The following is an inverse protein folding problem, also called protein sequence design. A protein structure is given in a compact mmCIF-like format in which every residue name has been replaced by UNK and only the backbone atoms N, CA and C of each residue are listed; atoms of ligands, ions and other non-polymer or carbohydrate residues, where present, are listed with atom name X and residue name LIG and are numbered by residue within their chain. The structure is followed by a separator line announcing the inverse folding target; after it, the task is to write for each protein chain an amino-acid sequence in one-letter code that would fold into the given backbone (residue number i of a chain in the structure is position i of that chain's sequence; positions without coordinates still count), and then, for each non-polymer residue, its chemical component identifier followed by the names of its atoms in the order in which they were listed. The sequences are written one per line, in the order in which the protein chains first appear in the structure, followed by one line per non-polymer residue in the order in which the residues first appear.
data_IF_205609166322
#
_entry.id   IF_205609166322
#
_cell.length_a   1.000
_cell.length_b   1.000
_cell.length_c   1.000
_cell.angle_alpha   90.00
_cell.angle_beta   90.00
_cell.angle_gamma   90.00
#
_symmetry.space_group_name_H-M   'P 1'
#
loop_
_entity.id
_entity.type
_entity.pdbx_description
1 polymer ?
#
# COMPACT_ATOMS: atom_id res chain seq x y z
N UNK A 1 9.53 35.36 9.32
CA UNK A 1 9.97 34.49 10.54
C UNK A 1 11.56 33.99 9.96
N UNK A 2 12.08 33.46 10.98
CA UNK A 2 13.74 32.57 11.31
C UNK A 2 13.38 31.42 11.21
N UNK A 3 13.98 30.55 10.17
CA UNK A 3 14.35 28.59 9.92
C UNK A 3 14.79 28.75 11.90
N UNK A 4 15.79 29.17 12.01
CA UNK A 4 16.70 29.00 12.94
C UNK A 4 15.50 28.82 14.56
N UNK A 5 14.69 30.29 14.57
CA UNK A 5 13.60 30.10 15.66
C UNK A 5 12.52 28.66 15.75
N UNK A 6 12.50 28.50 14.53
CA UNK A 6 11.55 27.71 14.53
C UNK A 6 11.83 26.59 14.88
N UNK A 7 13.09 25.82 14.16
CA UNK A 7 14.57 24.88 14.73
C UNK A 7 14.43 24.94 16.24
N UNK A 8 14.88 25.55 17.04
CA UNK A 8 15.17 26.27 18.41
C UNK A 8 13.66 25.52 18.98
N UNK A 9 12.47 26.47 18.64
CA UNK A 9 11.55 26.12 19.49
C UNK A 9 10.79 24.81 19.67
N UNK A 10 10.88 23.93 18.49
CA UNK A 10 10.74 22.29 18.41
C UNK A 10 11.89 21.93 18.96
N UNK A 11 12.82 22.05 19.31
CA UNK A 11 13.67 21.43 19.40
C UNK A 11 13.68 21.46 21.65
N UNK A 12 13.36 22.72 21.52
CA UNK A 12 13.16 22.79 23.43
C UNK A 12 11.48 22.38 23.79
N UNK A 13 10.86 21.67 22.96
CA UNK A 13 9.62 20.63 23.25
C UNK A 13 8.09 21.87 22.93
N UNK A 14 8.63 22.91 22.60
CA UNK A 14 7.44 23.98 22.39
C UNK A 14 6.63 23.97 20.96
N UNK A 15 5.32 23.69 21.26
CA UNK A 15 4.51 23.09 19.71
C UNK A 15 4.54 24.54 19.13
N UNK A 16 4.74 24.03 17.58
CA UNK A 16 4.67 25.28 16.52
C UNK A 16 3.13 25.52 15.85
N UNK A 17 3.26 27.08 15.84
CA UNK A 17 1.62 27.56 15.31
C UNK A 17 1.80 27.13 13.93
N UNK A 18 0.17 26.57 13.37
CA UNK A 18 -0.06 26.65 12.10
C UNK A 18 0.91 27.59 10.84
N UNK A 19 0.56 28.94 11.56
CA UNK A 19 1.39 30.14 10.57
C UNK A 19 2.87 29.33 10.07
N UNK A 20 3.28 28.61 11.59
CA UNK A 20 5.04 28.74 11.62
C UNK A 20 5.10 27.54 10.59
N UNK A 21 4.01 26.47 11.07
CA UNK A 21 3.75 25.62 9.86
C UNK A 21 4.46 25.43 8.19
N UNK A 22 3.05 26.28 7.97
CA UNK A 22 2.64 26.41 6.85
C UNK A 22 3.62 27.10 5.97
N UNK A 23 4.54 28.50 6.79
CA UNK A 23 5.04 29.08 6.60
C UNK A 23 6.61 28.51 5.89
N UNK A 24 6.84 27.16 6.88
CA UNK A 24 8.03 26.73 6.50
C UNK A 24 8.06 25.47 5.44
N UNK A 25 6.74 25.10 5.16
CA UNK A 25 5.98 24.10 4.05
C UNK A 25 6.16 24.76 2.35
N UNK A 26 6.28 26.05 2.67
CA UNK A 26 5.99 27.30 1.52
C UNK A 26 7.31 27.67 0.78
N UNK A 27 8.11 27.95 1.98
CA UNK A 27 8.95 28.44 1.75
C UNK A 27 10.45 27.48 1.53
N UNK A 28 10.09 26.21 1.88
CA UNK A 28 10.62 24.57 1.19
C UNK A 28 10.08 24.48 -0.06
N UNK A 29 9.46 24.93 -0.10
CA UNK A 29 8.96 24.30 -1.66
C UNK A 29 9.33 25.16 -2.57
N UNK A 30 9.53 26.60 -2.39
CA UNK A 30 9.84 27.18 -3.31
C UNK A 30 11.76 27.86 -3.24
N UNK A 31 12.38 26.47 -2.51
CA UNK A 31 13.30 26.38 -2.49
C UNK A 31 14.58 27.97 -1.45
N UNK A 32 13.75 28.51 -0.84
CA UNK A 32 14.17 29.55 0.30
C UNK A 32 14.84 28.82 1.46
N UNK A 33 14.32 27.71 1.68
CA UNK A 33 14.77 27.14 3.13
C UNK A 33 15.40 26.22 2.28
N UNK A 34 17.02 25.78 3.08
CA UNK A 34 18.04 25.04 2.74
C UNK A 34 17.59 23.27 3.33
N UNK A 35 17.93 22.50 2.60
CA UNK A 35 17.86 20.92 3.02
C UNK A 35 18.34 20.82 4.70
N UNK A 36 19.81 20.81 4.60
CA UNK A 36 19.88 21.10 6.13
C UNK A 36 19.05 21.43 7.21
N UNK A 37 18.37 22.90 7.21
CA UNK A 37 17.56 23.21 8.33
C UNK A 37 16.62 22.46 8.21
N UNK A 38 16.02 21.79 7.45
CA UNK A 38 14.44 20.82 7.04
C UNK A 38 14.89 19.65 8.12
N UNK A 39 16.43 19.21 8.07
CA UNK A 39 16.70 18.16 7.97
C UNK A 39 16.86 18.27 9.73
N UNK A 40 17.65 19.29 10.17
CA UNK A 40 17.22 19.52 11.85
C UNK A 40 16.01 19.96 12.15
N UNK A 41 14.72 20.58 11.52
CA UNK A 41 13.25 20.40 11.98
C UNK A 41 12.78 19.04 11.89
N UNK A 42 12.94 18.23 11.00
CA UNK A 42 12.53 16.63 10.88
C UNK A 42 13.05 15.72 12.33
N UNK A 43 14.52 16.45 12.31
CA UNK A 43 14.75 15.30 13.83
C UNK A 43 14.50 15.95 15.39
N UNK A 44 14.24 17.53 14.87
CA UNK A 44 13.86 17.79 15.90
C UNK A 44 11.90 17.36 16.25
N UNK A 45 11.50 17.15 15.16
CA UNK A 45 9.87 16.65 15.50
C UNK A 45 10.11 15.14 15.70
N UNK A 46 11.39 14.74 15.69
CA UNK A 46 11.12 13.20 15.67
C UNK A 46 11.32 12.44 17.04
N UNK A 47 11.99 13.81 17.86
CA UNK A 47 12.47 13.61 19.16
C UNK A 47 11.54 14.36 20.18
N UNK A 48 10.42 14.98 19.59
CA UNK A 48 9.86 16.23 20.62
C UNK A 48 8.60 15.71 20.28
N UNK A 49 8.18 14.63 18.77
CA UNK A 49 7.20 14.67 18.49
C UNK A 49 6.09 15.93 18.26
N UNK A 50 4.58 15.95 17.18
CA UNK A 50 3.79 17.04 17.49
C UNK A 50 2.66 16.55 17.88
N UNK A 51 1.90 17.30 18.26
CA UNK A 51 0.43 17.18 18.59
C UNK A 51 -0.76 17.07 17.50
N UNK A 52 -1.73 16.46 18.03
CA UNK A 52 -2.19 16.18 16.60
C UNK A 52 -2.58 17.39 16.03
N UNK A 53 -2.58 18.67 16.32
CA UNK A 53 -2.93 20.05 15.68
C UNK A 53 -2.24 20.58 15.01
N UNK A 54 -1.01 20.36 15.31
CA UNK A 54 0.54 20.43 14.79
C UNK A 54 0.69 19.31 13.36
N UNK A 55 0.33 18.21 13.61
CA UNK A 55 0.03 17.30 12.65
C UNK A 55 -1.11 17.52 11.54
N UNK A 56 -1.79 18.00 12.19
CA UNK A 56 -3.21 18.36 11.35
C UNK A 56 -2.48 19.69 10.28
N UNK A 57 -1.74 20.68 10.98
CA UNK A 57 -1.27 21.83 9.82
C UNK A 57 -0.61 21.36 8.88
N UNK A 58 0.18 20.47 9.66
CA UNK A 58 1.47 20.32 8.80
C UNK A 58 0.42 19.45 7.75
N UNK A 59 0.25 18.42 7.67
CA UNK A 59 -0.64 17.73 6.93
C UNK A 59 -1.66 18.75 5.88
N UNK A 60 -2.54 19.73 5.95
CA UNK A 60 -3.00 20.87 5.47
C UNK A 60 -1.69 21.51 5.10
N UNK A 61 -0.97 21.93 5.26
CA UNK A 61 0.32 22.26 4.35
C UNK A 61 0.93 21.58 3.67
N UNK A 62 1.29 20.50 3.76
CA UNK A 62 1.62 19.30 2.08
C UNK A 62 0.83 19.88 1.31
N UNK A 63 -0.51 19.02 1.82
CA UNK A 63 -2.13 18.58 0.68
C UNK A 63 -1.79 20.27 -0.13
N UNK A 64 -1.71 21.66 0.39
CA UNK A 64 -2.24 22.86 -0.04
C UNK A 64 -0.77 22.91 -0.95
N UNK A 65 0.56 22.45 -0.83
CA UNK A 65 1.74 22.89 -1.31
C UNK A 65 1.70 23.17 -3.04
N UNK A 66 0.68 21.96 -3.74
CA UNK A 66 0.69 21.97 -4.92
C UNK A 66 -0.32 22.21 -5.69
N UNK A 67 -0.48 21.50 -6.48
CA UNK A 67 -1.82 21.23 -7.46
C UNK A 67 -2.60 20.25 -6.71
N UNK A 68 -4.05 20.67 -6.25
CA UNK A 68 -5.23 20.21 -5.98
C UNK A 68 -6.13 19.34 -7.23
N UNK A 69 -6.25 18.68 -7.32
CA UNK A 69 -7.48 17.96 -8.28
C UNK A 69 -8.61 18.24 -8.23
N UNK A 70 -8.89 18.84 -8.75
CA UNK A 70 -10.63 18.96 -9.03
C UNK A 70 -11.31 17.90 -9.40
N UNK A 71 -11.86 17.19 -8.78
CA UNK A 71 -12.84 15.90 -9.41
C UNK A 71 -14.42 16.41 -8.94
N UNK A 72 -14.89 17.58 -9.05
CA UNK A 72 -15.99 18.09 -9.02
C UNK A 72 -17.12 17.55 -10.37
N UNK A 73 -16.56 17.67 -11.60
CA UNK A 73 -16.85 17.17 -12.47
C UNK A 73 -16.63 15.34 -12.64
N UNK A 74 -16.35 14.77 -11.71
CA UNK A 74 -16.81 13.24 -11.73
C UNK A 74 -18.00 13.35 -10.72
N UNK A 75 -18.63 12.44 -11.84
CA UNK A 75 -20.66 12.35 -11.09
C UNK A 75 -20.64 10.51 -10.18
N UNK A 76 -20.63 11.20 -8.67
CA UNK A 76 -21.10 10.20 -7.81
C UNK A 76 -19.81 9.96 -6.80
N UNK A 77 -20.34 9.24 -6.04
CA UNK A 77 -19.57 9.58 -4.57
C UNK A 77 -18.04 9.04 -4.86
N UNK A 78 -16.85 9.72 -4.66
CA UNK A 78 -15.40 9.08 -4.98
C UNK A 78 -14.94 8.43 -3.80
N UNK A 79 -14.63 7.18 -3.94
CA UNK A 79 -13.56 6.44 -2.85
C UNK A 79 -12.44 6.04 -3.14
N UNK A 80 -11.43 6.34 -2.36
CA UNK A 80 -10.24 5.52 -1.92
C UNK A 80 -9.77 4.68 -1.09
N UNK A 81 -8.71 3.21 -1.33
CA UNK A 81 -8.17 2.74 0.06
C UNK A 81 -7.11 2.86 -0.32
N UNK A 82 -6.36 3.37 1.14
CA UNK A 82 -5.36 3.27 0.90
C UNK A 82 -4.42 2.11 2.03
N UNK A 83 -2.89 1.73 1.68
CA UNK A 83 -2.16 0.33 2.70
C UNK A 83 -1.33 1.38 2.53
N UNK A 84 -0.55 1.15 4.38
CA UNK A 84 0.57 1.44 4.42
C UNK A 84 1.89 0.41 3.91
N UNK A 85 1.17 -0.45 3.52
CA UNK A 85 2.61 -1.51 2.83
C UNK A 85 2.81 -2.14 3.58
N UNK A 86 2.94 -3.59 3.22
CA UNK A 86 2.94 -5.11 3.18
C UNK A 86 3.57 -5.96 2.10
N UNK A 87 3.91 -6.99 2.68
CA UNK A 87 4.62 -8.05 1.65
C UNK A 87 3.07 -9.08 1.16
N UNK A 88 3.48 -9.21 -0.39
CA UNK A 88 2.01 -9.93 -0.82
C UNK A 88 0.77 -8.93 -0.83
N UNK A 89 0.96 -7.65 -0.72
CA UNK A 89 -0.56 -6.72 -0.44
C UNK A 89 -0.70 -5.83 -1.78
N UNK A 90 -1.83 -6.86 -2.58
CA UNK A 90 -2.15 -6.80 -3.85
C UNK A 90 -3.64 -6.66 -3.59
N UNK A 91 -3.99 -6.08 -2.64
CA UNK A 91 -5.48 -5.93 -1.78
C UNK A 91 -6.55 -4.49 -3.17
N UNK A 92 -5.47 -3.58 -3.66
CA UNK A 92 -5.92 -2.69 -4.44
C UNK A 92 -6.58 -2.91 -5.66
N UNK A 93 -5.74 -4.19 -6.28
CA UNK A 93 -5.85 -5.18 -7.59
C UNK A 93 -7.53 -5.42 -7.23
N UNK A 94 -7.92 -5.64 -6.11
CA UNK A 94 -9.44 -6.78 -6.06
C UNK A 94 -10.10 -5.78 -5.62
N UNK A 95 -9.75 -5.47 -4.67
CA UNK A 95 -11.03 -4.59 -4.04
C UNK A 95 -11.97 -3.07 -4.89
N UNK A 96 -10.19 -2.31 -4.95
CA UNK A 96 -11.30 -1.05 -6.20
C UNK A 96 -11.99 -1.94 -7.66
N UNK A 97 -11.74 -2.79 -8.17
CA UNK A 97 -13.15 -3.91 -9.07
C UNK A 97 -14.49 -4.20 -8.31
N UNK A 98 -13.98 -4.68 -7.67
CA UNK A 98 -15.52 -4.78 -6.93
C UNK A 98 -15.80 -3.87 -6.35
N UNK A 99 -15.61 -2.84 -5.61
CA UNK A 99 -16.36 -1.14 -5.27
C UNK A 99 -16.68 -0.85 -6.34
N UNK A 100 -16.16 -0.60 -7.93
CA UNK A 100 -16.51 0.34 -8.72
C UNK A 100 -17.95 -0.82 -9.45
N UNK A 101 -17.52 -1.95 -9.85
CA UNK A 101 -19.41 -2.72 -9.91
C UNK A 101 -20.21 -2.48 -9.00
N UNK A 102 -19.87 -2.16 -8.05
CA UNK A 102 -21.62 -1.73 -7.57
C UNK A 102 -21.55 -0.38 -7.73
N UNK A 103 -21.32 0.62 -8.69
CA UNK A 103 -21.27 2.07 -8.62
C UNK A 103 -21.10 2.65 -7.73
N UNK A 104 -19.85 2.88 -7.72
CA UNK A 104 -19.21 3.77 -6.81
C UNK A 104 -17.47 4.55 -7.80
N UNK A 105 -17.51 5.20 -7.72
CA UNK A 105 -16.19 5.76 -8.20
C UNK A 105 -14.99 5.78 -7.63
N UNK A 106 -14.20 4.82 -8.10
CA UNK A 106 -12.51 4.88 -7.61
C UNK A 106 -11.60 5.45 -8.72
N UNK A 107 -11.17 6.69 -8.46
CA UNK A 107 -10.33 7.58 -8.89
C UNK A 107 -9.32 7.69 -8.08
N UNK A 108 -8.57 6.25 -7.87
CA UNK A 108 -6.97 5.93 -7.66
C UNK A 108 -5.97 6.34 -7.94
N UNK A 109 -5.27 7.28 -7.01
CA UNK A 109 -4.02 7.49 -6.95
C UNK A 109 -3.08 6.76 -6.35
N UNK A 110 -1.97 6.09 -6.43
CA UNK A 110 -1.01 5.41 -6.05
C UNK A 110 0.12 5.13 -6.31
N UNK A 111 1.08 4.58 -5.31
CA UNK A 111 2.69 5.00 -5.13
C UNK A 111 3.20 3.65 -5.79
N UNK A 112 4.84 3.60 -6.29
CA UNK A 112 5.32 2.63 -6.17
C UNK A 112 5.95 1.72 -5.21
N UNK A 113 6.73 0.47 -5.10
CA UNK A 113 7.19 -0.03 -3.87
C UNK A 113 8.13 0.90 -3.14
N UNK A 114 8.60 0.44 -2.07
CA UNK A 114 9.14 1.28 -1.47
C UNK A 114 10.10 0.19 -0.43
N UNK A 115 11.42 0.21 -0.58
CA UNK A 115 12.03 -0.79 0.49
C UNK A 115 11.25 -2.33 0.00
N UNK A 116 11.31 -3.35 1.00
CA UNK A 116 10.76 -4.70 0.61
C UNK A 116 8.98 -4.81 0.41
N UNK A 117 8.56 -3.67 0.21
CA UNK A 117 7.04 -3.53 -0.27
C UNK A 117 7.32 -3.57 -1.63
N UNK A 118 5.77 -4.00 -2.04
CA UNK A 118 5.86 -4.23 -4.13
C UNK A 118 4.53 -2.96 -3.49
N UNK A 119 4.64 -2.03 -4.83
CA UNK A 119 4.06 -1.11 -5.28
C UNK A 119 2.68 -1.74 -6.27
N UNK A 120 1.55 -0.77 -6.15
CA UNK A 120 0.48 -1.38 -6.73
C UNK A 120 0.71 -0.86 -8.32
N UNK A 121 1.38 0.20 -8.31
CA UNK A 121 1.69 1.09 -9.66
C UNK A 121 2.61 -0.55 -10.28
N UNK A 122 3.83 -0.88 -9.69
CA UNK A 122 4.73 -1.97 -10.55
C UNK A 122 3.96 -3.02 -10.81
N UNK A 123 3.01 -3.05 -10.13
CA UNK A 123 2.05 -4.55 -10.19
C UNK A 123 1.35 -4.27 -11.67
N UNK A 124 0.72 -3.02 -11.62
CA UNK A 124 0.25 -3.10 -12.84
C UNK A 124 0.83 -2.68 -13.97
N UNK A 125 1.68 -2.58 -13.64
CA UNK A 125 3.15 -2.46 -14.94
C UNK A 125 3.35 -3.80 -15.20
N UNK A 126 2.86 -4.62 -14.52
CA UNK A 126 3.24 -5.81 -15.37
C UNK A 126 2.28 -6.41 -16.07
N UNK A 127 1.06 -5.59 -16.22
CA UNK A 127 0.18 -5.62 -17.03
C UNK A 127 0.44 -5.58 -18.82
N UNK A 128 0.61 -6.10 -20.06
CA UNK A 128 1.07 -5.35 -21.43
C UNK A 128 0.63 -4.32 -21.75
N UNK A 129 1.27 -3.54 -22.26
CA UNK A 129 0.55 -1.84 -22.40
C UNK A 129 -0.20 -1.07 -21.42
N UNK A 130 -0.18 -1.64 -20.64
CA UNK A 130 -1.17 -0.54 -19.49
C UNK A 130 -0.40 0.48 -18.93
N UNK A 131 -0.81 2.00 -18.93
CA UNK A 131 -0.75 2.81 -18.77
C UNK A 131 -0.78 3.53 -17.27
N UNK A 132 0.32 4.25 -16.37
CA UNK A 132 -0.14 3.88 -15.34
C UNK A 132 -0.11 5.71 -14.95
N UNK A 133 0.47 6.67 -16.65
CA UNK A 133 0.77 7.78 -16.52
C UNK A 133 -0.47 8.42 -17.73
N UNK A 134 -1.85 8.78 -16.83
CA UNK A 134 -2.58 9.53 -17.68
C UNK A 134 -2.73 10.96 -17.79
N UNK A 135 -2.98 11.74 -18.81
CA UNK A 135 -3.41 13.11 -18.59
C UNK A 135 -4.73 13.01 -17.36
N UNK A 136 -4.94 13.99 -17.13
CA UNK A 136 -5.93 14.40 -15.61
C UNK A 136 -7.39 14.29 -16.33
N UNK A 137 -7.42 14.99 -17.32
CA UNK A 137 -8.68 14.98 -18.46
C UNK A 137 -9.19 13.61 -18.65
N UNK A 138 -8.28 12.56 -19.52
CA UNK A 138 -8.21 10.94 -19.91
C UNK A 138 -8.75 10.32 -18.19
N UNK A 139 -8.31 10.51 -17.48
CA UNK A 139 -8.46 9.99 -15.79
C UNK A 139 -10.05 9.99 -15.70
N UNK A 140 -10.01 11.37 -15.63
CA UNK A 140 -11.45 12.05 -14.69
C UNK A 140 -12.50 11.46 -15.59
N UNK A 141 -12.02 10.94 -17.49
CA UNK A 141 -12.99 10.72 -18.60
C UNK A 141 -13.30 9.40 -17.95
N UNK A 142 -12.31 8.40 -17.91
CA UNK A 142 -12.11 7.14 -17.90
C UNK A 142 -12.82 6.39 -16.27
N UNK A 143 -12.73 7.25 -15.34
CA UNK A 143 -13.65 7.14 -13.94
C UNK A 143 -15.13 7.56 -14.44
N UNK A 144 -15.69 8.47 -14.92
CA UNK A 144 -17.00 8.71 -15.14
C UNK A 144 -17.77 8.03 -16.45
N UNK A 145 -16.80 7.26 -16.91
CA UNK A 145 -17.72 6.05 -17.97
C UNK A 145 -17.71 4.83 -17.41
N UNK A 146 -16.30 4.24 -16.38
CA UNK A 146 -16.21 3.28 -16.18
C UNK A 146 -16.81 3.07 -14.72
N UNK A 147 -16.46 3.99 -13.63
CA UNK A 147 -16.56 4.12 -12.42
C UNK A 147 -14.92 3.57 -11.81
N UNK A 148 -13.82 3.49 -12.54
CA UNK A 148 -12.50 2.90 -11.94
C UNK A 148 -11.40 3.51 -13.03
N UNK A 149 -10.22 3.98 -12.26
CA UNK A 149 -9.29 4.17 -13.10
C UNK A 149 -8.00 4.04 -11.95
N UNK A 150 -7.13 3.64 -12.02
CA UNK A 150 -5.53 3.61 -11.11
C UNK A 150 -4.28 4.02 -12.07
N UNK A 151 -3.82 5.16 -11.14
CA UNK A 151 -2.78 6.03 -11.92
C UNK A 151 -1.84 6.50 -10.89
N UNK A 152 -0.43 6.41 -11.42
CA UNK A 152 0.50 6.86 -10.54
C UNK A 152 0.40 8.06 -9.70
N UNK A 153 1.25 8.62 -9.28
CA UNK A 153 0.81 10.01 -8.06
C UNK A 153 1.59 10.85 -9.29
N UNK A 154 1.29 12.12 -9.40
CA UNK A 154 1.47 12.85 -10.30
C UNK A 154 2.64 13.97 -9.63
N UNK A 155 3.72 14.63 -10.09
CA UNK A 155 4.50 15.58 -9.45
C UNK A 155 4.07 16.83 -8.72
N UNK A 156 3.30 17.15 -9.49
CA UNK A 156 2.74 18.47 -8.86
C UNK A 156 1.78 18.15 -7.86
N UNK A 157 1.17 16.57 -7.24
CA UNK A 157 0.04 16.65 -6.24
C UNK A 157 1.03 16.74 -4.99
N UNK A 158 1.15 17.30 -3.88
CA UNK A 158 1.63 17.87 -2.83
C UNK A 158 3.41 17.77 -2.69
N UNK A 159 4.05 18.62 -3.56
CA UNK A 159 5.52 18.62 -3.92
C UNK A 159 6.28 18.84 -2.71
N UNK A 160 5.64 19.08 -1.91
CA UNK A 160 6.28 19.06 -0.23
C UNK A 160 6.71 18.03 0.53
N UNK A 161 5.32 16.88 -0.49
CA UNK A 161 5.63 15.72 0.53
C UNK A 161 6.84 14.81 0.16
N UNK A 162 6.53 14.85 -1.41
CA UNK A 162 8.18 14.22 -2.65
C UNK A 162 9.65 15.26 -1.85
N UNK A 163 9.70 16.01 -1.92
CA UNK A 163 11.01 16.73 -0.84
C UNK A 163 11.14 16.29 0.41
N UNK A 164 10.31 16.42 1.21
CA UNK A 164 10.12 15.80 2.79
C UNK A 164 10.26 14.37 2.72
N UNK A 165 9.84 13.84 2.41
CA UNK A 165 10.02 12.30 1.91
C UNK A 165 11.84 11.90 1.51
N UNK A 166 12.34 12.55 0.29
CA UNK A 166 13.34 12.35 -0.26
C UNK A 166 14.63 12.61 1.06
N UNK A 167 14.23 13.58 1.64
CA UNK A 167 15.34 14.38 2.99
C UNK A 167 15.17 12.97 3.81
N UNK A 168 14.03 13.02 3.95
CA UNK A 168 13.90 11.87 5.62
C UNK A 168 14.02 10.45 5.18
N UNK A 169 14.11 9.86 4.08
CA UNK A 169 14.88 8.90 3.41
C UNK A 169 16.42 8.53 3.59
N UNK A 170 17.02 9.92 3.50
CA UNK A 170 18.46 9.95 3.99
C UNK A 170 19.06 9.89 5.22
N UNK A 171 18.11 10.97 6.11
CA UNK A 171 18.10 11.39 7.09
C UNK A 171 17.95 10.56 8.81
N UNK A 172 17.56 9.30 8.40
CA UNK A 172 17.44 8.43 9.70
C UNK A 172 15.63 8.87 10.00
N UNK A 173 14.63 9.69 9.57
CA UNK A 173 13.41 10.31 10.02
C UNK A 173 12.26 9.81 9.31
N UNK A 174 12.63 8.54 8.47
CA UNK A 174 11.11 8.50 8.26
C UNK A 174 10.20 7.74 9.41
N UNK A 175 10.45 6.77 10.30
CA UNK A 175 9.21 6.08 11.45
C UNK A 175 8.91 7.00 12.19
N UNK A 176 9.13 8.90 12.01
CA UNK A 176 8.26 9.63 12.56
C UNK A 176 7.01 9.82 12.63
N UNK A 177 6.03 9.09 13.40
CA UNK A 177 4.19 9.43 13.56
C UNK A 177 3.80 10.40 12.74
N UNK A 178 3.83 12.07 13.16
CA UNK A 178 3.32 13.05 12.66
C UNK A 178 3.93 13.05 11.25
N UNK A 179 4.84 12.65 10.88
CA UNK A 179 5.71 12.95 9.76
C UNK A 179 5.11 11.68 8.71
N UNK A 180 4.43 10.96 8.93
CA UNK A 180 3.74 9.61 8.39
C UNK A 180 3.02 9.88 7.76
N UNK A 181 2.09 10.50 9.20
CA UNK A 181 0.58 10.58 9.07
C UNK A 181 0.36 12.21 8.23
N UNK A 182 1.36 12.84 8.04
CA UNK A 182 1.17 13.76 7.19
C UNK A 182 1.42 13.57 5.93
N UNK A 183 2.90 13.06 5.56
CA UNK A 183 3.08 12.39 4.22
C UNK A 183 1.26 11.76 3.39
N UNK A 184 1.08 10.30 4.13
CA UNK A 184 0.10 9.95 3.71
C UNK A 184 -1.05 10.69 3.46
N UNK A 185 -1.65 11.55 4.84
CA UNK A 185 -3.24 12.13 4.69
C UNK A 185 -2.51 13.21 3.63
N UNK A 186 -1.42 13.70 3.58
CA UNK A 186 -1.10 15.15 2.32
C UNK A 186 -1.67 14.85 1.01
N UNK A 187 -1.08 13.88 0.65
CA UNK A 187 -1.41 13.56 -0.89
C UNK A 187 -3.28 12.52 -0.84
N UNK A 188 -3.29 11.96 -0.06
CA UNK A 188 -4.99 11.62 0.27
C UNK A 188 -5.80 12.83 0.07
N UNK A 189 -5.49 13.53 0.56
CA UNK A 189 -6.66 14.80 1.04
C UNK A 189 -6.16 15.64 -0.28
N UNK A 190 -5.22 15.93 -1.00
CA UNK A 190 -5.05 16.42 -2.14
C UNK A 190 -5.57 15.97 -3.32
N UNK A 191 -6.36 14.84 -3.46
CA UNK A 191 -6.46 13.45 -4.05
C UNK A 191 -8.06 13.98 -4.13
N UNK A 192 -9.15 14.54 -3.57
CA UNK A 192 -10.18 14.75 -3.59
C UNK A 192 -10.97 13.85 -3.09
N UNK A 193 -10.76 12.71 -2.79
CA UNK A 193 -11.68 11.41 -2.77
C UNK A 193 -12.97 12.13 -1.23
N UNK A 194 -14.32 11.49 -1.53
CA UNK A 194 -15.37 11.67 -0.33
C UNK A 194 -15.19 10.87 0.45
N UNK A 195 -14.78 9.52 0.93
CA UNK A 195 -14.68 8.04 1.45
C UNK A 195 -13.04 8.11 1.04
N UNK A 196 -12.63 7.97 2.61
CA UNK A 196 -11.29 6.98 2.27
C UNK A 196 -11.14 6.12 3.58
N UNK A 197 -10.76 4.61 3.06
CA UNK A 197 -10.27 3.36 4.24
C UNK A 197 -9.04 3.24 4.07
N UNK A 198 -8.40 3.35 5.20
CA UNK A 198 -7.51 2.92 5.40
C UNK A 198 -6.69 1.18 6.02
N UNK A 199 -6.22 0.58 4.74
CA UNK A 199 -5.83 -0.45 5.68
C UNK A 199 -3.53 -0.61 6.10
N UNK A 200 -4.29 -0.43 7.64
CA UNK A 200 -2.99 0.12 8.49
C UNK A 200 -2.59 -1.43 8.61
N UNK A 201 -1.21 -1.80 7.95
CA UNK A 201 -0.57 -2.50 8.17
C UNK A 201 -0.01 -2.71 9.75
N UNK A 202 0.14 -4.23 10.05
CA UNK A 202 0.90 -4.20 11.83
C UNK A 202 1.59 -5.53 11.08
N UNK A 203 2.49 -5.78 11.87
CA UNK A 203 3.95 -6.49 12.40
C UNK A 203 5.36 -6.40 11.37
N UNK A 204 5.78 -7.94 11.48
CA UNK A 204 7.46 -7.77 10.56
C UNK A 204 7.65 -7.13 9.08
N UNK A 205 6.31 -7.38 8.75
CA UNK A 205 6.76 -7.17 7.39
C UNK A 205 5.66 -5.82 7.00
N UNK A 206 5.57 -4.82 7.60
CA UNK A 206 4.95 -3.71 7.83
C UNK A 206 6.05 -2.27 8.30
N UNK A 207 6.00 -1.20 8.29
CA UNK A 207 6.57 -0.29 8.68
C UNK A 207 5.77 0.13 10.38
N UNK A 208 4.67 -0.03 10.71
CA UNK A 208 4.47 -0.38 12.08
C UNK A 208 4.71 -1.71 12.93
N UNK A 209 5.51 -1.76 13.75
CA UNK A 209 6.03 -3.15 14.36
C UNK A 209 4.92 -3.80 15.21
N UNK A 210 3.50 -2.44 15.88
CA UNK A 210 2.83 -3.60 17.23
C UNK A 210 2.07 -2.65 16.90
N UNK A 211 1.19 -3.32 17.15
CA UNK A 211 -0.48 -3.07 17.25
C UNK A 211 -1.04 -1.52 17.64
N UNK A 212 -0.48 -1.42 18.98
CA UNK A 212 -0.51 -0.25 19.58
C UNK A 212 -0.26 1.22 18.67
N UNK A 213 0.88 0.97 18.21
CA UNK A 213 1.21 1.97 17.43
C UNK A 213 0.40 2.14 16.30
N UNK A 214 0.21 1.41 15.23
CA UNK A 214 -1.05 0.84 13.97
C UNK A 214 -2.00 1.27 14.77
N UNK A 215 -2.55 1.60 15.40
CA UNK A 215 -4.01 2.18 16.68
C UNK A 215 -3.51 3.16 16.42
N UNK A 216 -2.82 4.04 16.92
CA UNK A 216 -2.39 5.51 17.32
C UNK A 216 -2.11 6.09 15.76
N UNK A 217 -1.35 5.45 14.68
CA UNK A 217 -0.98 6.15 13.20
C UNK A 217 -2.93 5.88 12.65
N UNK A 218 -3.54 5.05 12.77
CA UNK A 218 -4.89 4.68 12.54
C UNK A 218 -5.96 6.18 12.60
N UNK A 219 -5.79 6.38 14.54
CA UNK A 219 -6.81 7.12 15.10
C UNK A 219 -6.39 8.46 14.61
N UNK A 220 -5.03 8.99 14.52
CA UNK A 220 -4.31 10.09 14.11
C UNK A 220 -4.95 10.22 12.36
N UNK A 221 -4.93 9.46 11.47
CA UNK A 221 -4.91 9.53 9.83
C UNK A 221 -6.46 9.76 9.97
N UNK A 222 -7.59 8.65 10.49
CA UNK A 222 -8.59 9.26 10.78
C UNK A 222 -9.49 10.20 10.95
N UNK A 223 -9.09 10.65 12.40
CA UNK A 223 -9.48 12.73 13.18
C UNK A 223 -8.99 13.12 11.82
N UNK A 224 -7.87 13.45 11.19
CA UNK A 224 -7.16 14.20 10.70
C UNK A 224 -7.91 14.32 9.48
N UNK A 225 -8.07 12.90 8.67
CA UNK A 225 -9.45 12.73 7.48
C UNK A 225 -10.96 13.52 7.66
N UNK A 226 -11.41 13.52 9.29
CA UNK A 226 -12.25 13.88 9.42
C UNK A 226 -12.18 15.36 9.16
N UNK A 227 -11.25 15.87 10.10
CA UNK A 227 -11.49 17.69 10.28
C UNK A 227 -11.30 17.74 8.71
N UNK A 228 -10.52 17.42 7.52
CA UNK A 228 -10.78 17.74 6.13
C UNK A 228 -12.32 17.35 5.54
N UNK A 229 -12.95 16.91 6.40
CA UNK A 229 -14.67 16.61 5.69
C UNK A 229 -14.44 15.64 5.46
N UNK A 230 -13.75 14.77 5.21
CA UNK A 230 -13.42 13.29 4.61
C UNK A 230 -14.55 12.09 5.54
N UNK A 231 -15.03 10.93 4.89
CA UNK A 231 -15.71 9.94 5.69
C UNK A 231 -14.64 9.02 5.78
N UNK A 232 -14.24 8.80 7.06
CA UNK A 232 -12.75 7.64 7.57
C UNK A 232 -13.16 6.58 7.94
N UNK A 233 -12.21 5.40 7.40
CA UNK A 233 -12.28 4.06 8.81
C UNK A 233 -11.22 3.91 8.56
N UNK A 234 -10.72 3.04 9.44
CA UNK A 234 -9.35 2.50 9.22
C UNK A 234 -9.49 0.74 9.53
N UNK A 235 -8.60 -0.01 9.37
CA UNK A 235 -8.37 -1.52 9.06
C UNK A 235 -7.18 -1.65 9.72
N UNK A 236 -7.17 -1.97 11.14
CA UNK A 236 -5.38 -2.98 11.41
C UNK A 236 -5.68 -4.64 11.22
N UNK A 237 -4.75 -4.14 10.66
CA UNK A 237 -4.49 -5.97 9.50
C UNK A 237 -3.42 -6.43 9.79
N UNK A 238 -3.15 -7.50 10.23
CA UNK A 238 -2.13 -8.59 10.38
C UNK A 238 -0.59 -8.53 9.31
N UNK A 239 0.51 -7.92 9.60
CA UNK A 239 1.48 -7.99 8.83
C UNK A 239 2.70 -9.05 9.42
N UNK A 240 2.42 -10.01 10.19
CA UNK A 240 3.29 -11.49 10.45
C UNK A 240 3.94 -12.21 9.65
N UNK A 241 2.35 -12.30 8.44
CA UNK A 241 3.01 -13.35 7.46
C UNK A 241 2.51 -12.61 5.96
N UNK A 242 2.92 -12.77 4.60
CA UNK A 242 2.26 -12.13 3.70
C UNK A 242 1.17 -12.93 3.65
N UNK A 243 0.47 -11.59 3.32
CA UNK A 243 -0.99 -12.30 2.54
C UNK A 243 -1.05 -12.65 0.98
N UNK A 244 -2.03 -13.70 0.80
CA UNK A 244 -1.94 -14.75 -0.12
C UNK A 244 -0.70 -15.92 0.12
N UNK A 245 -0.10 -16.11 -1.43
CA UNK A 245 0.43 -16.93 -1.65
C UNK A 245 2.09 -16.24 -2.29
N UNK A 246 1.80 -15.74 -3.58
CA UNK A 246 2.33 -14.41 -4.36
C UNK A 246 3.17 -13.51 -3.75
N UNK A 247 4.35 -13.47 -3.72
CA UNK A 247 5.43 -11.93 -3.29
C UNK A 247 6.37 -11.81 -4.84
N UNK A 248 5.55 -10.74 -5.49
CA UNK A 248 6.27 -10.17 -6.80
C UNK A 248 5.15 -9.70 -7.28
N UNK A 249 5.75 -8.89 -8.49
CA UNK A 249 4.78 -7.98 -9.32
C UNK A 249 3.61 -9.22 -10.11
N UNK A 250 4.00 -9.57 -11.41
CA UNK A 250 3.21 -10.16 -12.07
C UNK A 250 2.68 -11.61 -11.37
N UNK A 251 3.64 -12.34 -10.44
CA UNK A 251 2.61 -13.28 -9.58
C UNK A 251 1.87 -12.85 -8.53
N UNK A 252 2.07 -11.14 -8.22
CA UNK A 252 0.47 -10.74 -7.35
C UNK A 252 -0.72 -10.46 -8.19
N UNK A 253 -0.23 -9.91 -9.74
CA UNK A 253 -1.48 -9.65 -10.57
C UNK A 253 -2.33 -10.82 -10.72
N UNK A 254 -1.94 -12.19 -11.15
CA UNK A 254 -2.13 -13.30 -11.65
C UNK A 254 -3.30 -13.63 -10.16
N UNK A 255 -2.28 -13.36 -8.89
CA UNK A 255 -3.46 -13.53 -7.85
C UNK A 255 -3.93 -12.98 -7.40
N UNK A 256 -4.06 -11.96 -7.80
CA UNK A 256 -5.60 -10.68 -7.62
C UNK A 256 -6.41 -11.15 -8.81
N UNK A 257 -6.27 -11.87 -9.47
CA UNK A 257 -6.98 -12.04 -10.98
C UNK A 257 -7.76 -13.54 -10.56
N UNK A 258 -7.12 -14.61 -9.36
CA UNK A 258 -7.45 -16.16 -9.34
C UNK A 258 -8.58 -15.67 -8.11
N UNK A 259 -8.32 -14.51 -7.18
CA UNK A 259 -9.25 -14.14 -6.11
C UNK A 259 -10.27 -13.16 -6.50
N UNK A 260 -10.30 -12.37 -8.16
CA UNK A 260 -11.71 -12.06 -8.48
C UNK A 260 -12.38 -12.81 -9.69
N UNK A 261 -11.81 -14.19 -9.90
CA UNK A 261 -12.12 -15.58 -10.17
C UNK A 261 -13.20 -16.42 -8.86
N UNK A 262 -12.81 -16.01 -7.59
CA UNK A 262 -13.33 -16.79 -6.66
C UNK A 262 -12.21 -18.20 -6.65
N UNK A 263 -11.28 -18.23 -6.61
CA UNK A 263 -10.37 -19.36 -6.56
C UNK A 263 -8.74 -18.63 -6.33
N UNK A 264 -8.75 -17.48 -5.48
CA UNK A 264 -7.89 -17.06 -4.09
C UNK A 264 -7.74 -17.49 -3.28
N UNK A 265 -6.59 -16.68 -2.39
CA UNK A 265 -6.27 -17.12 -0.86
C UNK A 265 -7.35 -16.98 -0.22
N UNK A 266 -7.54 -18.19 0.86
CA UNK A 266 -8.38 -17.39 1.34
C UNK A 266 -8.67 -16.26 2.45
N UNK A 267 -7.22 -15.90 2.91
CA UNK A 267 -6.67 -14.70 3.80
C UNK A 267 -7.01 -13.55 3.16
N UNK A 268 -6.42 -13.18 1.75
CA UNK A 268 -6.40 -12.53 0.49
C UNK A 268 -8.26 -12.27 0.64
N UNK A 269 -8.82 -13.41 0.08
CA UNK A 269 -10.51 -13.26 -0.47
C UNK A 269 -10.70 -12.13 0.67
N UNK A 270 -10.99 -13.17 2.62
CA UNK A 270 -11.59 -12.86 3.39
C UNK A 270 -10.97 -10.72 3.65
N UNK A 271 -9.95 -10.81 3.60
CA UNK A 271 -9.14 -9.31 3.79
C UNK A 271 -10.36 -8.62 2.81
N UNK A 272 -10.10 -8.82 1.04
CA UNK A 272 -10.04 -7.96 0.30
C UNK A 272 -12.28 -7.25 0.53
N UNK A 273 -12.81 -8.72 0.79
CA UNK A 273 -14.18 -8.45 0.79
C UNK A 273 -14.36 -7.67 2.48
N UNK A 274 -13.73 -7.70 3.17
CA UNK A 274 -13.89 -6.96 4.11
C UNK A 274 -13.83 -5.13 3.93
N UNK A 275 -12.38 -4.90 3.34
CA UNK A 275 -11.91 -4.49 3.19
C UNK A 275 -13.41 -3.30 2.10
N UNK A 276 -13.69 -3.73 0.90
CA UNK A 276 -14.82 -3.32 0.32
C UNK A 276 -15.63 -3.13 0.74
N UNK A 277 -16.48 -4.12 1.82
CA UNK A 277 -17.52 -4.01 2.68
C UNK A 277 -17.84 -2.61 3.44
N UNK A 278 -16.37 -2.19 3.73
CA UNK A 278 -15.93 -0.87 4.70
C UNK A 278 -16.43 0.28 3.79
N UNK A 279 -16.20 0.13 2.69
CA UNK A 279 -15.40 0.98 1.21
C UNK A 279 -17.39 1.55 0.97
N UNK A 280 -17.92 0.35 0.92
CA UNK A 280 -19.26 0.25 0.50
C UNK A 280 -20.81 0.94 1.60
N UNK A 281 -20.19 0.57 2.61
CA UNK A 281 -20.65 1.17 3.54
C UNK A 281 -20.77 2.61 4.07
N UNK A 282 -19.28 2.91 3.99
CA UNK A 282 -18.67 4.29 4.12
C UNK A 282 -19.96 5.00 2.63
N UNK A 283 -19.46 4.73 2.00
CA UNK A 283 -20.35 5.14 0.74
C UNK A 283 -21.96 4.93 0.71
N UNK A 284 -22.52 4.33 1.79
CA UNK A 284 -24.17 4.55 2.00
C UNK A 284 -24.99 3.53 1.21
N UNK A 285 -24.04 2.34 0.70
CA UNK A 285 -24.91 1.40 -0.10
C UNK A 285 -25.75 0.45 0.73
N UNK A 286 -25.60 0.71 1.67
CA UNK A 286 -26.34 -0.69 3.10
C UNK A 286 -25.42 -0.84 4.25
N UNK A 287 -26.14 -1.50 5.03
CA UNK A 287 -25.22 -2.08 6.61
C UNK A 287 -23.92 -3.15 6.04
N UNK A 288 -22.88 -2.96 6.71
CA UNK A 288 -22.24 -3.46 6.44
C UNK A 288 -22.34 -5.04 6.02
N UNK A 289 -23.15 -5.74 6.76
CA UNK A 289 -23.29 -7.05 6.06
C UNK A 289 -23.78 -7.35 4.91
N UNK A 290 -24.90 -6.38 4.29
CA UNK A 290 -25.41 -6.09 3.00
C UNK A 290 -23.98 -5.98 2.18
N UNK A 291 -23.42 -4.57 2.49
CA UNK A 291 -22.11 -4.72 1.55
C UNK A 291 -20.88 -6.31 1.94
N UNK A 292 -21.27 -6.30 2.79
CA UNK A 292 -19.85 -7.88 2.61
C UNK A 292 -20.54 -8.87 1.67
N UNK A 293 -22.32 -9.21 1.47
CA UNK A 293 -22.44 -10.06 0.25
C UNK A 293 -22.60 -8.92 -1.00
N UNK A 294 -22.50 -8.38 -0.90
CA UNK A 294 -22.62 -7.56 -2.28
C UNK A 294 -20.89 -7.61 -2.98
N UNK A 295 -19.91 -7.69 -1.92
CA UNK A 295 -18.73 -7.60 -2.33
C UNK A 295 -18.54 -8.81 -2.67
N UNK A 296 -19.06 -10.41 -2.26
CA UNK A 296 -19.00 -11.62 -2.51
C UNK A 296 -19.73 -12.07 -3.52
N UNK A 297 -21.08 -11.75 -3.73
CA UNK A 297 -21.42 -11.56 -5.25
C UNK A 297 -21.04 -11.01 -6.34
N UNK A 298 -20.14 -9.92 -6.01
CA UNK A 298 -19.27 -9.46 -7.02
C UNK A 298 -18.35 -10.20 -7.94
N UNK A 299 -17.84 -10.63 -6.99
CA UNK A 299 -16.64 -11.85 -7.02
C UNK A 299 -17.31 -13.12 -7.62
N UNK A 300 -17.91 -13.56 -6.85
CA UNK A 300 -19.08 -14.86 -7.99
C UNK A 300 -19.76 -15.02 -8.73
N UNK A 301 -20.37 -13.56 -8.86
CA UNK A 301 -21.12 -12.87 -10.20
C UNK A 301 -20.24 -13.30 -11.29
N UNK A 302 -18.75 -13.56 -11.20
CA UNK A 302 -17.20 -12.90 -12.33
C UNK A 302 -17.45 -10.89 -12.79
N UNK A 303 -18.24 -9.88 -12.18
CA UNK A 303 -18.60 -8.51 -12.17
C UNK A 303 -17.31 -7.90 -11.97
N UNK A 304 -16.43 -8.17 -10.86
CA UNK A 304 -15.20 -7.67 -10.34
C UNK A 304 -14.71 -7.89 -11.30
N UNK A 305 -14.25 -9.47 -11.93
CA UNK A 305 -13.50 -9.43 -12.98
C UNK A 305 -13.42 -8.56 -14.01
N UNK A 306 -14.60 -8.61 -14.86
CA UNK A 306 -14.74 -7.83 -15.51
C UNK A 306 -14.53 -6.63 -15.69
N UNK A 307 -14.86 -6.08 -14.69
CA UNK A 307 -14.44 -4.69 -14.08
C UNK A 307 -13.19 -3.84 -14.27
N UNK A 308 -12.35 -5.47 -13.58
CA UNK A 308 -10.75 -5.01 -13.79
C UNK A 308 -10.12 -5.26 -15.32
N UNK A 309 -10.90 -5.88 -16.03
CA UNK A 309 -10.67 -6.53 -17.56
C UNK A 309 -10.77 -5.00 -18.08
N UNK A 310 -11.72 -4.49 -17.93
CA UNK A 310 -12.19 -3.39 -18.12
C UNK A 310 -11.59 -1.87 -18.25
N UNK A 311 -11.19 -1.47 -16.45
CA UNK A 311 -9.76 -0.85 -16.50
C UNK A 311 -8.83 -1.05 -17.21
N UNK A 312 -8.21 -2.19 -17.31
CA UNK A 312 -6.96 -2.72 -17.59
C UNK A 312 -7.50 -1.89 -19.40
N UNK A 313 -8.43 -2.20 -20.26
CA UNK A 313 -8.11 -1.99 -21.39
C UNK A 313 -8.52 -0.41 -21.65
N UNK A 314 -9.21 0.24 -21.18
CA UNK A 314 -9.62 1.39 -20.71
C UNK A 314 -7.83 2.69 -20.54
N UNK A 315 -7.47 1.67 -19.44
CA UNK A 315 -6.26 2.34 -19.52
C UNK A 315 -4.91 1.89 -20.88
N UNK A 316 -5.19 1.20 -21.50
CA UNK A 316 -4.47 1.13 -22.72
C UNK A 316 -3.78 -0.24 -22.82
N UNK A 317 -4.12 -1.16 -22.14
CA UNK A 317 -3.90 -2.49 -21.24
C UNK A 317 -4.24 -3.44 -22.50
N UNK A 318 -4.25 -4.64 -22.56
CA UNK A 318 -4.74 -6.32 -23.20
C UNK A 318 -5.23 -6.64 -21.98
N UNK A 319 -6.92 -6.56 -22.11
CA UNK A 319 -7.87 -6.73 -21.24
C UNK A 319 -7.68 -8.85 -21.19
N UNK A 320 -7.00 -9.42 -22.36
CA UNK A 320 -6.66 -10.94 -22.30
C UNK A 320 -5.80 -11.43 -21.73
N UNK A 321 -5.35 -10.81 -21.32
CA UNK A 321 -4.32 -11.02 -20.01
C UNK A 321 -4.63 -11.36 -18.66
N UNK A 322 -6.00 -10.27 -18.09
CA UNK A 322 -6.66 -10.28 -17.23
C UNK A 322 -7.87 -11.89 -17.06
N UNK A 323 -8.19 -11.69 -18.68
CA UNK A 323 -9.27 -12.87 -18.69
C UNK A 323 -8.58 -14.19 -19.33
N UNK A 324 -7.08 -14.11 -18.99
CA UNK A 324 -5.88 -15.56 -19.34
C UNK A 324 -5.24 -15.65 -18.64
N UNK A 325 -5.31 -15.46 -17.29
CA UNK A 325 -3.55 -14.92 -16.70
C UNK A 325 -2.95 -16.24 -16.76
N UNK A 326 -2.52 -17.31 -17.59
CA UNK A 326 -1.99 -18.41 -18.08
C UNK A 326 -1.13 -17.57 -18.97
N UNK A 327 -1.22 -16.68 -19.60
CA UNK A 327 -0.45 -16.39 -20.67
C UNK A 327 0.27 -15.39 -20.16
N UNK A 328 0.32 -14.82 -18.70
CA UNK A 328 1.71 -14.16 -18.32
C UNK A 328 2.98 -14.56 -18.20
N UNK A 329 4.26 -13.93 -18.42
CA UNK A 329 5.24 -14.69 -18.80
C UNK A 329 5.89 -15.35 -17.72
N UNK A 330 6.39 -16.35 -17.48
CA UNK A 330 7.12 -17.19 -16.26
C UNK A 330 8.86 -16.91 -16.19
N UNK A 331 8.94 -16.82 -15.58
CA UNK A 331 10.55 -16.57 -15.19
C UNK A 331 11.36 -17.68 -15.52
N UNK A 332 12.67 -16.86 -16.26
CA UNK A 332 13.40 -18.29 -16.56
C UNK A 332 13.94 -19.15 -16.06
N UNK A 333 14.39 -18.76 -14.84
CA UNK A 333 14.68 -19.91 -13.78
C UNK A 333 13.99 -19.84 -12.80
N UNK A 334 13.95 -21.01 -11.65
CA UNK A 334 13.00 -21.38 -10.56
C UNK A 334 13.95 -22.62 -10.18
N UNK A 335 13.45 -22.08 -8.06
CA UNK A 335 14.47 -23.19 -7.26
C UNK A 335 13.11 -23.13 -6.46
N UNK A 336 13.31 -24.49 -6.30
CA UNK A 336 12.72 -24.71 -4.91
C UNK A 336 13.16 -24.66 -3.71
N UNK A 337 12.33 -24.33 -2.76
CA UNK A 337 12.91 -24.04 -0.83
C UNK A 337 12.38 -24.90 -0.61
N UNK A 338 13.09 -25.86 0.25
CA UNK A 338 13.20 -26.97 1.38
C UNK A 338 13.08 -26.54 2.49
N UNK A 339 12.37 -27.24 3.56
CA UNK A 339 11.93 -27.21 4.83
C UNK A 339 13.24 -27.97 5.25
N UNK A 340 14.31 -27.76 6.33
CA UNK A 340 15.67 -28.31 7.19
C UNK A 340 14.94 -29.05 8.25
N UNK A 341 13.94 -28.96 8.68
CA UNK A 341 13.54 -29.65 9.80
C UNK A 341 12.09 -29.64 9.60
N UNK A 342 11.26 -30.93 10.31
CA UNK A 342 10.01 -31.48 10.70
C UNK A 342 9.25 -30.62 11.47
N UNK A 343 8.26 -30.06 11.31
CA UNK A 343 7.10 -29.40 12.23
C UNK A 343 5.88 -28.06 12.05
N UNK A 344 5.41 -27.31 12.21
CA UNK A 344 4.71 -26.69 11.86
C UNK A 344 5.52 -25.29 12.19
N UNK A 345 5.23 -24.55 10.59
CA UNK A 345 5.38 -23.03 10.62
C UNK A 345 4.72 -22.16 11.73
N UNK A 346 5.67 -21.49 12.91
CA UNK A 346 4.64 -20.89 13.53
C UNK A 346 4.89 -19.34 13.79
N UNK A 347 5.83 -18.92 12.60
CA UNK A 347 6.08 -17.57 12.49
C UNK A 347 7.02 -17.23 11.12
N UNK A 348 6.94 -16.17 10.49
CA UNK A 348 8.05 -15.58 9.37
C UNK A 348 8.61 -13.92 9.87
N UNK A 349 9.88 -13.95 9.58
CA UNK A 349 9.74 -12.52 9.21
C UNK A 349 9.48 -11.74 7.78
N UNK A 350 8.76 -11.55 7.89
CA UNK A 350 7.36 -11.17 6.58
C UNK A 350 8.68 -10.06 6.23
N UNK A 351 9.55 -9.12 6.87
CA UNK A 351 10.37 -8.33 5.89
C UNK A 351 11.38 -8.86 5.14
N UNK A 352 12.44 -9.79 5.48
CA UNK A 352 13.00 -10.76 5.47
C UNK A 352 12.43 -11.72 4.01
N UNK A 353 11.17 -11.97 3.65
CA UNK A 353 10.26 -12.28 2.74
C UNK A 353 10.01 -11.41 1.58
N UNK A 354 9.80 -10.20 1.71
CA UNK A 354 10.00 -9.22 0.98
C UNK A 354 11.15 -8.59 0.37
N UNK A 355 12.33 -8.59 1.46
CA UNK A 355 13.82 -8.41 0.85
C UNK A 355 14.22 -9.51 0.24
N UNK A 356 13.96 -10.91 0.34
CA UNK A 356 14.37 -12.07 -0.36
C UNK A 356 13.73 -12.01 -1.89
N UNK A 357 12.47 -11.66 -2.03
CA UNK A 357 12.08 -11.04 -3.73
C UNK A 357 12.33 -9.99 -4.29
N UNK A 358 12.94 -9.25 -3.56
CA UNK A 358 13.50 -7.83 -4.28
C UNK A 358 14.96 -8.39 -4.32
N UNK A 359 16.18 -9.49 -3.77
CA UNK A 359 16.76 -9.47 -4.18
C UNK A 359 16.54 -10.67 -5.70
N UNK A 360 15.61 -11.36 -5.82
CA UNK A 360 15.39 -12.22 -7.10
C UNK A 360 15.34 -10.86 -8.49
N UNK A 361 15.12 -9.81 -8.16
CA UNK A 361 14.73 -8.67 -8.91
C UNK A 361 13.20 -8.05 -9.11
N UNK A 362 12.13 -8.51 -7.98
CA UNK A 362 10.94 -7.80 -7.97
C UNK A 362 11.34 -6.69 -7.59
N UNK A 363 11.84 -6.27 -7.18
CA UNK A 363 12.28 -4.94 -6.37
C UNK A 363 13.22 -4.05 -7.00
N UNK A 364 13.50 -2.62 -6.57
CA UNK A 364 14.89 -1.78 -6.74
C UNK A 364 15.07 -1.71 -5.30
N UNK A 365 16.64 -1.68 -5.54
CA UNK A 365 17.68 -1.39 -4.62
C UNK A 365 18.28 0.07 -4.49
N UNK A 366 17.80 0.39 -6.24
CA UNK A 366 18.43 2.06 -6.52
C UNK A 366 17.20 2.37 -7.58
N UNK A 367 17.17 3.89 -8.11
CA UNK A 367 16.10 4.16 -8.43
C UNK A 367 16.26 3.34 -10.16
N UNK A 368 17.61 3.37 -10.12
CA UNK A 368 17.90 3.20 -11.70
C UNK A 368 17.55 1.95 -11.63
N UNK A 369 17.61 0.34 -11.17
CA UNK A 369 16.93 -0.81 -11.15
C UNK A 369 15.90 -0.77 -12.03
N UNK A 370 16.29 -1.58 -12.99
CA UNK A 370 14.41 -2.20 -14.02
C UNK A 370 14.11 -3.54 -12.88
N UNK A 371 13.14 -3.56 -12.67
CA UNK A 371 12.24 -4.33 -12.12
C UNK A 371 11.98 -6.17 -13.33
N UNK A 372 12.73 -6.55 -12.75
CA UNK A 372 11.98 -8.12 -13.37
C UNK A 372 10.36 -8.51 -12.88
N UNK A 373 9.78 -8.17 -13.99
CA UNK A 373 8.48 -8.57 -13.60
C UNK A 373 7.92 -10.14 -13.33
N UNK A 374 8.49 -10.93 -13.66
CA UNK A 374 8.36 -11.91 -13.46
C UNK A 374 8.95 -13.06 -12.28
N UNK A 375 9.92 -12.35 -11.44
CA UNK A 375 10.46 -12.72 -10.90
C UNK A 375 10.30 -12.56 -8.98
N UNK A 376 9.84 -13.15 -8.17
CA UNK A 376 9.28 -13.06 -6.97
C UNK A 376 9.22 -14.42 -5.93
N UNK A 377 8.73 -14.49 -5.21
CA UNK A 377 8.13 -15.96 -4.60
C UNK A 377 6.62 -16.28 -4.57
N UNK A 378 6.74 -17.38 -4.60
CA UNK A 378 5.68 -18.40 -4.72
C UNK A 378 5.56 -19.31 -3.36
N UNK A 379 4.50 -19.08 -1.98
CA UNK A 379 4.80 -19.65 -0.90
C UNK A 379 4.15 -21.55 -0.90
N UNK A 380 4.43 -22.06 -0.63
CA UNK A 380 3.94 -23.54 -0.75
C UNK A 380 3.35 -23.73 0.42
N UNK A 381 3.53 -23.22 1.51
CA UNK A 381 3.21 -22.91 2.75
C UNK A 381 3.29 -21.87 3.38
N UNK A 382 2.18 -22.07 4.91
CA UNK A 382 2.19 -20.15 5.35
C UNK A 382 2.29 -20.68 7.01
N UNK A 383 2.49 -19.36 7.55
CA UNK A 383 1.93 -19.97 9.07
C UNK A 383 1.03 -20.77 9.43
N UNK A 384 1.28 -21.56 10.47
CA UNK A 384 -0.29 -22.83 10.82
C UNK A 384 -0.05 -24.01 9.70
N UNK A 385 0.45 -24.52 8.98
CA UNK A 385 0.87 -25.32 7.93
C UNK A 385 2.03 -26.67 9.12
N UNK A 386 1.98 -27.20 8.69
CA UNK A 386 2.86 -28.94 9.36
C UNK A 386 3.59 -28.90 7.77
N UNK A 387 5.02 -28.76 8.04
CA UNK A 387 6.02 -29.32 6.93
C UNK A 387 6.68 -30.92 8.08
N UNK A 388 6.81 -31.46 6.38
CA UNK A 388 7.91 -32.44 6.89
C UNK A 388 9.74 -31.95 6.45
N UNK A 389 10.44 -32.98 6.76
CA UNK A 389 11.93 -32.43 6.72
C UNK A 389 11.72 -33.18 5.07
N UNK A 390 12.48 -31.93 4.38
CA UNK A 390 12.57 -31.61 2.88
C UNK A 390 11.67 -31.65 1.92
N UNK A 391 10.02 -30.76 2.37
CA UNK A 391 8.75 -30.43 1.89
C UNK A 391 8.91 -28.90 1.20
N UNK A 392 8.68 -29.00 0.15
CA UNK A 392 8.98 -27.80 -0.52
C UNK A 392 7.62 -26.53 0.49
N UNK A 393 8.25 -25.35 0.84
CA UNK A 393 8.47 -24.56 1.45
C UNK A 393 7.73 -23.27 0.34
N UNK A 394 8.25 -23.08 -0.22
CA UNK A 394 8.17 -21.97 -1.13
C UNK A 394 8.93 -22.31 -2.73
N UNK A 395 8.49 -21.58 -3.65
CA UNK A 395 9.26 -21.69 -4.89
C UNK A 395 9.71 -20.09 -5.27
N UNK A 396 10.74 -20.17 -5.42
CA UNK A 396 11.61 -18.33 -5.97
C UNK A 396 11.31 -18.58 -7.46
N UNK A 397 11.41 -17.12 -8.03
CA UNK A 397 11.81 -17.34 -9.76
C UNK A 397 12.20 -15.86 -9.71
N UNK A 398 12.98 -16.20 -11.10
CA UNK A 398 13.78 -14.95 -11.47
C UNK A 398 14.05 -14.81 -13.16
N UNK A 399 14.61 -14.36 -14.10
CA UNK A 399 15.11 -14.34 -15.14
C UNK A 399 16.69 -13.86 -15.09
N UNK A 400 16.92 -14.41 -14.08
CA UNK A 400 18.88 -14.49 -13.64
C UNK A 400 19.00 -14.99 -12.58
N UNK A 401 19.79 -15.86 -13.13
CA UNK A 401 20.67 -16.77 -11.90
C UNK A 401 21.54 -16.36 -10.83
N UNK A 402 21.08 -14.68 -10.80
CA UNK A 402 21.85 -14.38 -9.17
C UNK A 402 20.86 -13.91 -8.79
N UNK A 403 21.10 -14.26 -7.04
CA UNK A 403 19.99 -14.04 -5.89
C UNK A 403 19.59 -14.98 -5.51
N UNK A 404 19.88 -16.54 -6.02
CA UNK A 404 19.09 -17.41 -5.54
C UNK A 404 19.70 -17.90 -4.46
N UNK A 405 20.74 -17.82 -4.02
CA UNK A 405 21.37 -18.25 -3.22
C UNK A 405 21.08 -17.71 -1.88
N UNK A 406 21.01 -16.01 -1.85
CA UNK A 406 20.71 -15.63 -1.12
C UNK A 406 19.56 -15.23 -0.71
N UNK A 407 18.70 -15.11 -1.26
CA UNK A 407 17.24 -15.59 -1.35
C UNK A 407 16.58 -16.26 -0.48
N UNK A 408 17.27 -17.72 -0.66
CA UNK A 408 17.14 -19.00 0.05
C UNK A 408 17.93 -18.87 1.27
N UNK A 409 19.06 -18.54 1.31
CA UNK A 409 19.19 -18.56 2.73
C UNK A 409 18.33 -17.59 4.07
N UNK A 410 18.03 -16.35 3.07
CA UNK A 410 17.40 -15.20 3.83
C UNK A 410 15.76 -15.88 4.14
N UNK A 411 15.34 -16.55 3.19
CA UNK A 411 13.62 -17.10 3.81
C UNK A 411 14.06 -17.87 4.45
N UNK A 412 14.76 -19.32 4.52
CA UNK A 412 15.32 -19.92 5.37
C UNK A 412 15.25 -20.00 6.86
N UNK A 413 15.92 -18.10 7.03
CA UNK A 413 16.98 -17.60 8.58
C UNK A 413 15.63 -16.98 8.53
N UNK A 414 14.95 -16.18 7.83
CA UNK A 414 12.85 -16.04 8.47
C UNK A 414 11.78 -16.89 8.87
N UNK A 415 11.83 -18.59 8.30
CA UNK A 415 10.98 -19.00 8.74
C UNK A 415 11.15 -20.28 10.04
N UNK A 416 10.55 -19.64 10.81
CA UNK A 416 10.74 -20.48 12.09
C UNK A 416 9.78 -21.47 12.22
N UNK A 417 10.29 -23.00 12.61
CA UNK A 417 9.51 -24.21 12.82
C UNK A 417 9.54 -24.67 13.66
N UNK A 418 8.80 -25.02 14.59
CA UNK A 418 8.34 -25.66 15.76
C UNK A 418 7.55 -27.29 15.69
N UNK A 419 7.38 -27.95 16.91
CA UNK A 419 6.63 -29.16 17.13
C UNK A 419 5.56 -28.56 17.12
N UNK A 420 5.22 -27.25 17.78
CA UNK A 420 3.44 -27.39 17.90
C UNK A 420 2.69 -26.24 17.08
N UNK A 421 1.93 -26.42 16.89
CA UNK A 421 0.91 -25.05 16.22
C UNK A 421 1.09 -23.96 16.93
N UNK A 422 1.06 -22.81 16.20
CA UNK A 422 0.63 -21.74 16.67
C UNK A 422 -0.60 -21.41 16.66
N UNK A 423 -1.05 -20.54 17.54
CA UNK A 423 -2.06 -19.68 17.87
C UNK A 423 -2.57 -19.06 16.66
N UNK A 424 -3.59 -18.90 16.25
CA UNK A 424 -4.42 -18.84 14.97
C UNK A 424 -4.70 -17.41 15.63
N UNK A 425 -4.28 -16.14 14.96
CA UNK A 425 -4.59 -15.23 14.70
C UNK A 425 -5.16 -14.23 13.57
N UNK A 426 -6.11 -13.38 14.23
CA UNK A 426 -7.26 -12.89 13.19
C UNK A 426 -6.48 -12.22 11.94
N UNK A 427 -6.74 -11.92 11.32
CA UNK A 427 -6.17 -11.23 10.54
C UNK A 427 -6.45 -9.82 10.17
N UNK A 428 -7.64 -9.44 10.80
CA UNK A 428 -7.93 -7.51 11.14
C UNK A 428 -8.08 -7.49 12.54
N UNK A 429 -7.42 -6.90 13.01
CA UNK A 429 -6.94 -6.97 14.45
C UNK A 429 -7.93 -5.96 15.20
N UNK A 430 -8.47 -5.06 14.23
CA UNK A 430 -9.24 -3.66 14.82
C UNK A 430 -9.75 -2.92 14.25
N UNK A 431 -10.73 -1.83 14.23
CA UNK A 431 -11.21 -0.88 13.08
C UNK A 431 -11.24 0.76 14.31
N UNK A 432 -10.84 1.35 13.41
CA UNK A 432 -10.69 2.93 14.01
C UNK A 432 -11.93 3.51 12.69
N UNK A 433 -12.88 4.58 13.81
CA UNK A 433 -13.70 5.03 13.14
C UNK A 433 -13.80 6.36 13.35
#
# INVERSE_FOLDING_TARGET
MRMYDIIQKKRDGKSLSEAEIQWVIEKYVQGEIPDYQVSALCMAIYFQGMTLEETTALTFAVRDSGDRLDFSDIHGLRVDKHSTGGVGDKTSLVVAPIVACMGVKVAKMSGRGLGHTGGTIDKLEAIPGFQTDLPVEKFKKIVNELGIAIVGQNASLAPADKLLYALRDVTATVDSLPLIVSSIMGKKLAADDDCIVLDVKTGSGSFMKTAEKSRELAEWMVEIGKRAGKKMRALITDMDRPLGFAIGNALEVVEAIQTLQGKGPEDLTQLCVALAAHILNLAEKGTYAECEQMAKDAISSGKALQMFADMVEAQGGDKTWILQPEKFPKATYSRSVKAKTSGYIVGVDTESYGVASLLLGAGRNTKEDVIDMTAGIYLCKKTGDFVALGEEIAVLYSSSQKGFDTAEERLLSATKIEKQAPENKPLILDIVE
#
